data_IF_258990314660
#
_entry.id   IF_258990314660
#
_cell.length_a   1.000
_cell.length_b   1.000
_cell.length_c   1.000
_cell.angle_alpha   90.00
_cell.angle_beta   90.00
_cell.angle_gamma   90.00
#
_symmetry.space_group_name_H-M   'P 1'
#
loop_
_entity.id
_entity.type
_entity.pdbx_description
1 polymer ?
#
# COMPACT_ATOMS: atom_id res chain seq x y z
N UNK A 1 -5.50 27.15 1.35
CA UNK A 1 -5.55 25.74 0.42
C UNK A 1 -5.43 24.24 1.29
N UNK A 2 -6.90 23.75 1.27
CA UNK A 2 -7.04 22.55 1.52
C UNK A 2 -5.84 21.30 0.86
N UNK A 3 -5.35 20.74 1.86
CA UNK A 3 -4.57 19.20 1.46
C UNK A 3 -5.66 18.34 0.83
N UNK A 4 -5.50 18.30 -0.58
CA UNK A 4 -6.60 17.18 -0.47
C UNK A 4 -6.12 15.57 -0.38
N UNK A 5 -6.61 15.18 0.35
CA UNK A 5 -6.30 13.61 0.65
C UNK A 5 -5.57 12.44 -0.55
N UNK A 6 -4.73 12.58 -0.65
CA UNK A 6 -4.42 11.30 -2.05
C UNK A 6 -5.24 10.31 -1.79
N UNK A 7 -5.94 9.82 -1.98
CA UNK A 7 -7.09 8.33 -2.43
C UNK A 7 -5.57 7.27 -2.89
N UNK A 8 -5.73 6.51 -1.62
CA UNK A 8 -4.97 5.02 -2.10
C UNK A 8 -6.11 3.65 -2.74
N UNK A 9 -5.22 3.63 -3.58
CA UNK A 9 -5.74 2.13 -4.85
C UNK A 9 -4.87 0.85 -4.36
N UNK A 10 -5.50 0.14 -4.15
CA UNK A 10 -4.43 -1.40 -4.01
C UNK A 10 -3.78 -1.48 -5.39
N UNK A 11 -2.77 -2.76 -5.28
CA UNK A 11 -2.06 -2.94 -6.34
C UNK A 11 -3.14 -3.48 -7.27
N UNK A 12 -3.77 -4.27 -6.79
CA UNK A 12 -4.88 -5.21 -7.55
C UNK A 12 -6.02 -4.28 -8.34
N UNK A 13 -6.47 -3.12 -8.01
CA UNK A 13 -7.54 -2.12 -8.30
C UNK A 13 -6.52 -1.62 -9.12
N UNK A 14 -5.01 -1.23 -9.03
CA UNK A 14 -4.45 -0.54 -10.53
C UNK A 14 -4.34 -1.33 -11.41
N UNK A 15 -4.10 -2.91 -11.34
CA UNK A 15 -3.65 -3.16 -12.42
C UNK A 15 -5.29 -3.95 -13.12
N UNK A 16 -6.41 -4.38 -12.52
CA UNK A 16 -7.53 -3.73 -13.35
C UNK A 16 -8.04 -3.09 -13.81
N UNK A 17 -7.60 -1.61 -13.62
CA UNK A 17 -7.79 -0.58 -13.83
C UNK A 17 -7.37 -0.07 -15.40
N UNK A 18 -5.89 -0.58 -15.25
CA UNK A 18 -4.64 -1.13 -16.42
C UNK A 18 -5.69 -1.90 -17.72
N UNK A 19 -5.74 -3.28 -17.24
CA UNK A 19 -6.66 -4.33 -17.91
C UNK A 19 -8.20 -4.00 -18.69
N UNK A 20 -8.74 -3.32 -18.14
CA UNK A 20 -9.70 -2.68 -18.86
C UNK A 20 -9.10 -1.37 -19.74
N UNK A 21 -8.38 -0.99 -19.59
CA UNK A 21 -7.48 -0.25 -20.80
C UNK A 21 -6.83 -1.02 -21.86
N UNK A 22 -6.02 -1.90 -21.55
CA UNK A 22 -5.50 -3.03 -22.43
C UNK A 22 -5.92 -4.08 -23.08
N UNK A 23 -7.20 -4.56 -22.09
CA UNK A 23 -7.30 -5.82 -23.05
C UNK A 23 -8.83 -5.94 -23.40
N UNK A 24 -9.57 -4.90 -22.31
CA UNK A 24 -11.01 -5.03 -23.03
C UNK A 24 -11.57 -3.52 -23.70
N UNK A 25 -10.36 -3.11 -24.76
CA UNK A 25 -10.25 -1.92 -25.62
C UNK A 25 -11.35 -0.39 -24.71
N UNK A 26 -11.09 -0.50 -23.78
CA UNK A 26 -11.70 0.57 -23.08
C UNK A 26 -10.85 2.44 -23.70
N UNK A 27 -11.51 2.99 -23.83
CA UNK A 27 -11.28 4.33 -23.74
C UNK A 27 -10.43 4.94 -22.54
N UNK A 28 -9.26 5.23 -22.05
CA UNK A 28 -8.95 5.79 -21.03
C UNK A 28 -9.54 6.53 -20.31
N UNK A 29 -10.79 7.38 -21.01
CA UNK A 29 -11.42 8.57 -20.58
C UNK A 29 -13.16 7.48 -19.86
N UNK A 30 -13.29 6.64 -20.10
CA UNK A 30 -14.17 5.90 -20.47
C UNK A 30 -14.01 4.42 -18.72
N UNK A 31 -13.04 4.30 -19.09
CA UNK A 31 -12.37 3.54 -17.87
C UNK A 31 -12.43 4.64 -16.79
N UNK A 32 -11.36 5.33 -16.98
CA UNK A 32 -11.56 6.45 -15.64
C UNK A 32 -13.00 6.65 -14.85
N UNK A 33 -14.16 6.71 -15.87
CA UNK A 33 -14.98 7.59 -15.40
C UNK A 33 -15.95 6.24 -14.73
N UNK A 34 -15.70 5.41 -15.21
CA UNK A 34 -16.30 3.56 -14.91
C UNK A 34 -15.73 3.49 -12.89
N UNK A 35 -14.29 3.77 -13.11
CA UNK A 35 -13.82 3.11 -12.06
C UNK A 35 -14.50 4.46 -11.16
N UNK A 36 -14.64 5.78 -11.39
CA UNK A 36 -15.00 6.76 -10.37
C UNK A 36 -13.49 7.37 -10.15
N UNK A 37 -12.51 7.50 -10.89
CA UNK A 37 -11.20 7.24 -10.76
C UNK A 37 -10.81 8.80 -11.49
N UNK A 38 -9.31 9.78 -11.39
CA UNK A 38 -9.43 10.60 -12.23
C UNK A 38 -8.31 10.20 -13.62
N UNK A 39 -8.76 10.33 -14.92
CA UNK A 39 -8.03 9.81 -16.31
C UNK A 39 -6.32 10.10 -16.06
N UNK A 40 -5.81 11.60 -15.70
CA UNK A 40 -4.69 11.52 -15.36
C UNK A 40 -3.66 10.43 -14.65
N UNK A 41 -4.39 10.00 -13.70
CA UNK A 41 -3.77 8.83 -12.56
C UNK A 41 -3.88 7.62 -13.36
N UNK A 42 -4.85 7.14 -14.31
CA UNK A 42 -5.26 5.90 -15.03
C UNK A 42 -4.09 6.00 -16.27
N UNK A 43 -3.89 6.93 -16.55
CA UNK A 43 -2.77 7.26 -17.57
C UNK A 43 -1.24 7.26 -17.11
N UNK A 44 -1.36 7.84 -15.69
CA UNK A 44 -0.06 7.57 -15.03
C UNK A 44 0.83 6.29 -14.93
N UNK A 45 -0.87 5.33 -14.41
CA UNK A 45 -0.49 3.80 -13.77
C UNK A 45 0.22 3.51 -15.12
N UNK A 46 -0.49 3.48 -16.53
CA UNK A 46 -0.49 2.62 -17.46
C UNK A 46 1.64 2.89 -18.06
N UNK A 47 1.91 3.85 -17.57
CA UNK A 47 3.13 4.76 -18.56
C UNK A 47 3.98 3.73 -17.31
N UNK A 48 3.19 3.98 -16.19
CA UNK A 48 4.36 3.44 -14.96
C UNK A 48 4.67 1.84 -15.24
N UNK A 49 3.58 1.61 -15.62
CA UNK A 49 3.53 -0.48 -16.01
C UNK A 49 4.47 -0.69 -17.19
N UNK A 50 4.66 0.37 -18.13
CA UNK A 50 4.94 0.11 -19.55
C UNK A 50 6.27 0.28 -19.22
N UNK A 51 6.83 1.38 -18.71
CA UNK A 51 7.99 1.10 -18.25
C UNK A 51 9.13 0.32 -17.54
N UNK A 52 8.39 -0.34 -16.65
CA UNK A 52 8.57 -1.31 -15.57
C UNK A 52 8.92 -2.51 -16.66
N UNK A 53 7.35 -3.30 -17.46
CA UNK A 53 8.10 -3.58 -18.49
C UNK A 53 8.91 -3.79 -19.60
N UNK A 54 9.29 -2.71 -19.97
CA UNK A 54 10.38 -2.31 -20.56
C UNK A 54 12.13 -1.98 -19.94
N UNK A 55 12.09 -2.89 -18.11
CA UNK A 55 12.93 -2.90 -17.78
C UNK A 55 13.70 -1.41 -17.25
N UNK A 56 13.04 -0.65 -17.72
CA UNK A 56 13.45 1.12 -17.12
C UNK A 56 13.83 1.00 -15.63
N UNK A 57 14.43 1.48 -14.98
CA UNK A 57 14.44 1.59 -13.29
C UNK A 57 13.66 2.65 -13.29
N UNK A 58 11.97 2.21 -13.06
CA UNK A 58 11.10 3.12 -12.34
C UNK A 58 11.87 3.76 -11.12
N UNK A 59 12.51 4.54 -11.05
CA UNK A 59 12.91 5.29 -9.44
C UNK A 59 11.07 5.70 -8.98
N UNK A 60 10.80 4.84 -8.48
CA UNK A 60 9.12 5.36 -7.88
C UNK A 60 9.73 6.09 -7.31
N UNK A 61 8.86 7.71 -6.71
CA UNK A 61 8.68 8.27 -6.12
C UNK A 61 7.67 7.08 -5.20
N UNK A 62 8.55 6.58 -3.85
CA UNK A 62 7.95 5.28 -3.13
C UNK A 62 6.67 5.58 -3.05
N UNK A 63 5.39 4.69 -3.47
CA UNK A 63 4.17 4.71 -3.09
C UNK A 63 3.98 4.58 -1.74
N UNK A 64 3.82 5.72 -1.50
CA UNK A 64 3.75 6.04 0.63
C UNK A 64 3.50 5.78 1.05
N UNK A 65 2.06 4.49 0.61
CA UNK A 65 1.55 3.78 1.29
C UNK A 65 2.02 2.21 1.61
N UNK A 66 2.98 1.76 1.06
CA UNK A 66 3.52 0.53 1.23
C UNK A 66 4.72 0.53 2.21
N UNK A 67 5.55 1.74 2.26
CA UNK A 67 6.99 1.96 3.09
C UNK A 67 6.24 2.45 4.27
N UNK A 68 4.88 3.78 4.29
CA UNK A 68 4.60 4.13 5.52
C UNK A 68 3.24 2.60 6.22
N UNK A 69 2.75 2.02 5.82
CA UNK A 69 2.71 0.26 6.03
C UNK A 69 3.38 -0.09 6.39
N UNK A 70 4.55 -0.53 6.27
CA UNK A 70 5.90 -1.46 6.49
C UNK A 70 6.33 -0.72 7.87
N UNK A 71 6.61 0.66 7.93
CA UNK A 71 6.65 1.37 9.15
C UNK A 71 5.82 1.11 10.59
N UNK A 72 4.79 1.60 9.85
CA UNK A 72 3.33 1.02 10.87
C UNK A 72 3.56 0.01 11.73
N UNK A 73 3.46 -1.43 10.66
CA UNK A 73 3.97 -2.83 10.66
C UNK A 73 4.47 -2.85 11.92
N UNK A 74 6.06 -2.06 11.35
CA UNK A 74 7.26 -2.57 12.34
C UNK A 74 7.15 -2.08 13.67
N UNK A 75 6.59 -0.82 13.94
CA UNK A 75 6.05 0.10 14.90
C UNK A 75 5.44 -0.70 15.75
N UNK A 76 3.96 -1.12 15.37
CA UNK A 76 3.17 -1.96 16.13
C UNK A 76 3.62 -3.37 16.16
N UNK A 77 4.36 -4.34 15.52
CA UNK A 77 5.04 -5.46 16.10
C UNK A 77 5.99 -5.01 17.39
N UNK A 78 6.89 -4.36 17.29
CA UNK A 78 7.74 -3.88 18.16
C UNK A 78 6.84 -3.54 19.58
N UNK A 79 6.04 -2.57 19.42
CA UNK A 79 5.58 -2.49 20.34
C UNK A 79 4.34 -4.17 21.37
N UNK A 80 3.84 -4.53 20.47
CA UNK A 80 3.50 -6.02 20.97
C UNK A 80 4.55 -6.78 21.27
N UNK A 81 5.66 -6.77 21.09
CA UNK A 81 7.01 -7.77 21.55
C UNK A 81 7.05 -7.50 23.04
N UNK A 82 7.48 -5.84 23.18
CA UNK A 82 7.89 -5.13 24.44
C UNK A 82 6.39 -5.72 25.51
N UNK A 83 5.28 -5.49 25.33
CA UNK A 83 4.45 -5.64 25.58
C UNK A 83 4.40 -7.52 26.48
N UNK A 84 4.32 -8.53 25.33
CA UNK A 84 4.61 -9.85 25.91
C UNK A 84 5.76 -9.66 26.50
N UNK A 85 6.80 -9.20 26.68
CA UNK A 85 8.06 -9.38 27.02
C UNK A 85 7.80 -9.10 28.59
N UNK A 86 7.08 -7.86 28.94
CA UNK A 86 6.70 -7.53 30.11
C UNK A 86 5.51 -8.59 30.72
N UNK A 87 4.98 -9.04 30.24
CA UNK A 87 3.99 -9.86 30.57
C UNK A 87 4.09 -11.45 31.11
N UNK A 88 5.53 -12.25 30.24
CA UNK A 88 6.31 -12.89 30.79
C UNK A 88 7.24 -12.76 31.88
N UNK A 89 7.99 -11.60 31.83
CA UNK A 89 8.24 -11.55 33.05
C UNK A 89 7.71 -10.99 34.19
N UNK A 90 6.50 -11.03 34.46
CA UNK A 90 5.31 -10.44 35.55
C UNK A 90 4.79 -11.80 35.69
N UNK A 91 4.20 -12.65 34.43
CA UNK A 91 4.17 -14.29 35.12
C UNK A 91 5.44 -15.07 35.70
N UNK A 92 6.57 -15.36 35.36
CA UNK A 92 7.93 -15.71 35.68
C UNK A 92 8.01 -14.79 37.38
N UNK A 93 7.68 -14.06 37.48
CA UNK A 93 7.82 -13.43 38.76
C UNK A 93 6.56 -13.85 39.98
N UNK A 94 5.70 -13.66 39.68
CA UNK A 94 4.88 -14.51 40.48
C UNK A 94 4.37 -15.91 40.37
N UNK A 95 4.89 -16.98 39.28
CA UNK A 95 4.99 -18.29 39.43
C UNK A 95 6.76 -18.09 40.33
N UNK A 96 7.37 -17.75 40.30
CA UNK A 96 8.06 -18.02 41.52
C UNK A 96 7.98 -17.49 43.23
N UNK A 97 7.30 -16.48 43.32
CA UNK A 97 6.67 -16.36 44.40
C UNK A 97 5.53 -17.13 45.03
N UNK A 98 5.12 -17.93 44.27
CA UNK A 98 3.82 -19.07 44.60
C UNK A 98 4.12 -20.45 45.16
N UNK A 99 6.10 -20.67 44.91
CA UNK A 99 6.71 -21.93 45.51
C UNK A 99 7.68 -21.22 47.05
#
# INVERSE_FOLDING_TARGET
MSKQRRARYSREFKANAIAMVESQGYGCTEAARRLGINRSMLSRWQREARRKAAGEAVTEPASNGQEQELRRLREENRRLREERAILKKAAAFFANESD
#
